data_IF_107163467032
#
_entry.id   IF_107163467032
#
_cell.length_a   1.000
_cell.length_b   1.000
_cell.length_c   1.000
_cell.angle_alpha   90.00
_cell.angle_beta   90.00
_cell.angle_gamma   90.00
#
_symmetry.space_group_name_H-M   'P 1'
#
loop_
_entity.id
_entity.type
_entity.pdbx_description
1 polymer ?
#
# COMPACT_ATOMS: atom_id res chain seq x y z
N UNK A 1 -18.06 -12.40 -13.94
CA UNK A 1 -18.58 -11.46 -14.73
C UNK A 1 -17.81 -10.44 -13.57
N UNK A 2 -16.48 -10.53 -13.17
CA UNK A 2 -15.90 -9.17 -12.57
C UNK A 2 -14.87 -8.54 -12.95
N UNK A 3 -13.96 -9.24 -14.33
CA UNK A 3 -13.17 -8.53 -15.06
C UNK A 3 -13.46 -6.78 -15.42
N UNK A 4 -14.90 -6.57 -15.51
CA UNK A 4 -15.22 -5.55 -15.90
C UNK A 4 -14.75 -4.47 -14.64
N UNK A 5 -14.49 -5.04 -12.85
CA UNK A 5 -15.29 -4.58 -12.48
C UNK A 5 -13.14 -3.96 -11.68
N UNK A 6 -12.56 -5.42 -12.15
CA UNK A 6 -11.43 -5.09 -12.05
C UNK A 6 -10.57 -4.47 -12.25
N UNK A 7 -10.82 -4.20 -14.16
CA UNK A 7 -9.77 -3.62 -15.00
C UNK A 7 -10.45 -1.68 -14.57
N UNK A 8 -11.44 -1.42 -13.87
CA UNK A 8 -11.71 -0.24 -13.56
C UNK A 8 -10.83 -0.13 -12.63
N UNK A 9 -10.60 -0.59 -10.68
CA UNK A 9 -10.25 -0.58 -10.21
C UNK A 9 -8.57 -0.30 -10.25
N UNK A 10 -8.17 -1.17 -11.10
CA UNK A 10 -6.62 -1.18 -11.70
C UNK A 10 -6.30 0.36 -12.16
N UNK A 11 -7.15 0.50 -13.43
CA UNK A 11 -6.64 2.08 -14.12
C UNK A 11 -6.91 3.40 -13.20
N UNK A 12 -8.12 3.38 -12.22
CA UNK A 12 -8.22 4.29 -11.29
C UNK A 12 -7.18 4.35 -10.28
N UNK A 13 -6.57 3.20 -9.74
CA UNK A 13 -5.29 2.85 -9.24
C UNK A 13 -4.24 3.49 -9.74
N UNK A 14 -4.04 3.18 -10.97
CA UNK A 14 -3.00 3.90 -11.85
C UNK A 14 -2.92 5.02 -12.20
N UNK A 15 -4.13 5.83 -12.63
CA UNK A 15 -4.41 7.14 -11.90
C UNK A 15 -4.04 7.92 -10.71
N UNK A 16 -4.42 7.03 -10.02
CA UNK A 16 -4.25 7.87 -8.31
C UNK A 16 -2.31 7.99 -7.95
N UNK A 17 -1.74 7.05 -8.46
CA UNK A 17 -0.39 6.79 -8.48
C UNK A 17 0.66 7.41 -9.09
N UNK A 18 0.00 7.59 -10.31
CA UNK A 18 0.32 8.07 -11.62
C UNK A 18 1.76 7.40 -11.78
N UNK A 19 1.57 5.94 -12.11
CA UNK A 19 2.17 4.69 -12.25
C UNK A 19 1.85 3.49 -12.66
N UNK A 20 1.61 3.34 -14.15
CA UNK A 20 1.34 2.13 -14.85
C UNK A 20 1.98 1.20 -14.24
N UNK A 21 1.32 -0.03 -13.88
CA UNK A 21 2.28 -1.58 -13.84
C UNK A 21 1.96 -2.26 -14.91
N UNK A 22 3.32 -3.02 -15.00
CA UNK A 22 3.66 -3.85 -15.53
C UNK A 22 2.72 -5.35 -15.74
N UNK A 23 2.79 -5.72 -14.47
CA UNK A 23 1.81 -6.90 -13.80
C UNK A 23 0.91 -6.53 -13.00
N UNK A 24 -0.40 -6.03 -13.72
CA UNK A 24 -1.88 -5.70 -13.42
C UNK A 24 -2.03 -6.92 -12.05
N UNK A 25 -2.15 -8.19 -12.23
CA UNK A 25 -2.59 -8.67 -10.97
C UNK A 25 -1.49 -7.98 -9.41
N UNK A 26 -1.00 -7.96 -9.71
CA UNK A 26 -0.16 -8.17 -8.71
C UNK A 26 -0.66 -6.29 -8.03
N UNK A 27 -0.62 -4.95 -9.03
CA UNK A 27 -1.62 -4.42 -8.92
C UNK A 27 -3.06 -4.17 -8.23
N UNK A 28 -3.55 -5.53 -8.60
CA UNK A 28 -5.04 -5.72 -8.37
C UNK A 28 -4.50 -6.78 -6.82
N UNK A 29 -3.90 -7.51 -6.25
CA UNK A 29 -3.70 -7.98 -5.19
C UNK A 29 -3.66 -7.08 -3.91
N UNK A 30 -2.57 -6.05 -4.33
CA UNK A 30 -2.25 -5.25 -3.38
C UNK A 30 -3.54 -4.03 -2.84
N UNK A 31 -4.66 -4.08 -3.61
CA UNK A 31 -5.61 -3.23 -3.57
C UNK A 31 -6.68 -3.91 -2.40
N UNK A 32 -6.75 -5.18 -2.33
CA UNK A 32 -7.35 -6.03 -1.47
C UNK A 32 -7.61 -6.00 -0.45
N UNK A 33 -8.16 -5.33 0.61
CA UNK A 33 -8.43 -5.52 2.13
C UNK A 33 -8.65 -7.27 2.26
N UNK A 34 -8.41 -6.97 3.94
CA UNK A 34 -8.42 -8.56 3.84
C UNK A 34 -10.29 -8.49 4.35
N UNK A 35 -10.55 -9.77 4.01
CA UNK A 35 -12.25 -10.19 3.85
C UNK A 35 -12.71 -9.57 2.49
N UNK A 36 -12.32 -8.30 1.78
CA UNK A 36 -13.12 -8.08 0.81
C UNK A 36 -13.48 -9.06 -0.24
N UNK A 37 -14.22 -8.89 -1.38
CA UNK A 37 -14.94 -9.63 -1.98
C UNK A 37 -14.34 -10.53 -2.90
N UNK A 38 -12.73 -10.45 -2.72
CA UNK A 38 -11.99 -11.39 -3.79
C UNK A 38 -11.24 -12.55 -2.44
N UNK A 39 -11.65 -12.53 -1.22
CA UNK A 39 -11.11 -13.00 -0.21
C UNK A 39 -10.82 -14.91 -0.58
N UNK A 40 -12.19 -14.99 -1.73
CA UNK A 40 -11.11 -16.23 -2.20
C UNK A 40 -10.35 -16.38 -2.65
N UNK A 41 -9.90 -15.43 -3.66
CA UNK A 41 -8.75 -15.45 -4.46
C UNK A 41 -7.03 -15.06 -3.23
N UNK A 42 -7.21 -13.96 -2.61
CA UNK A 42 -6.74 -13.25 -1.84
C UNK A 42 -7.09 -13.70 -0.25
N UNK A 43 -7.29 -14.83 0.57
CA UNK A 43 -7.81 -15.00 1.70
C UNK A 43 -7.16 -13.92 2.99
N UNK A 44 -5.88 -13.16 2.73
CA UNK A 44 -5.00 -12.39 3.50
C UNK A 44 -5.64 -10.69 3.27
N UNK A 45 -5.61 -10.41 2.26
CA UNK A 45 -5.75 -9.65 1.24
C UNK A 45 -4.21 -9.18 0.60
N UNK A 46 -4.27 -8.04 0.60
CA UNK A 46 -2.81 -7.42 0.25
C UNK A 46 -1.49 -7.55 1.52
N UNK A 47 -1.60 -8.15 2.40
CA UNK A 47 -1.32 -8.12 3.84
C UNK A 47 0.07 -9.02 3.42
N UNK A 48 0.57 -10.04 2.65
CA UNK A 48 1.81 -10.85 1.88
C UNK A 48 2.39 -9.62 0.85
N UNK A 49 1.94 -8.83 0.16
CA UNK A 49 2.59 -7.57 -0.62
C UNK A 49 2.77 -6.45 0.48
N UNK A 50 2.23 -5.99 1.26
CA UNK A 50 2.57 -5.42 2.78
C UNK A 50 3.51 -5.37 3.31
N UNK A 51 3.91 -6.83 3.63
CA UNK A 51 5.26 -7.39 4.25
C UNK A 51 6.26 -7.21 3.43
N UNK A 52 6.48 -7.19 2.22
CA UNK A 52 7.46 -6.96 1.12
C UNK A 52 7.69 -5.58 1.21
N UNK A 53 6.45 -4.48 1.07
CA UNK A 53 6.61 -3.14 0.71
C UNK A 53 7.20 -2.39 1.93
N UNK A 54 6.90 -2.90 3.05
CA UNK A 54 7.59 -2.61 4.28
C UNK A 54 8.91 -2.83 4.24
N UNK A 55 9.80 -4.10 3.44
CA UNK A 55 10.72 -4.27 3.65
C UNK A 55 11.65 -3.18 2.54
N UNK A 56 10.89 -2.50 1.08
CA UNK A 56 11.23 -2.26 0.50
C UNK A 56 11.42 -1.11 0.92
N UNK A 57 10.57 -0.06 1.40
CA UNK A 57 10.21 1.06 2.01
C UNK A 57 11.37 1.49 3.04
N UNK A 58 11.82 0.08 3.93
CA UNK A 58 12.86 0.65 4.94
C UNK A 58 14.37 0.78 4.74
N UNK A 59 14.60 -0.23 3.11
CA UNK A 59 15.88 -0.38 2.22
C UNK A 59 16.09 1.28 1.48
N UNK A 60 15.03 1.49 0.77
CA UNK A 60 15.05 2.84 -0.04
C UNK A 60 15.40 3.83 0.86
N UNK A 61 14.65 4.41 2.15
CA UNK A 61 15.14 4.81 3.05
C UNK A 61 16.32 5.04 3.46
N UNK A 62 16.73 3.52 4.49
CA UNK A 62 18.08 3.95 4.48
C UNK A 62 19.01 4.02 3.49
N UNK A 63 18.96 3.54 2.56
CA UNK A 63 20.38 4.22 1.41
C UNK A 63 20.23 5.34 1.03
N UNK A 64 18.86 6.43 1.25
CA UNK A 64 18.67 7.94 0.69
C UNK A 64 19.75 8.62 1.91
N UNK A 65 19.58 7.94 3.53
CA UNK A 65 20.27 8.43 4.41
C UNK A 65 21.87 8.11 4.58
N UNK A 66 22.00 6.57 4.08
CA UNK A 66 23.03 6.26 3.68
C UNK A 66 24.18 7.94 2.54
N UNK A 67 23.22 7.98 1.73
CA UNK A 67 23.76 8.58 0.59
C UNK A 67 24.17 10.18 0.91
N UNK A 68 23.48 10.57 2.13
CA UNK A 68 23.49 11.63 2.62
C UNK A 68 24.83 12.15 4.03
N UNK A 69 25.38 10.63 4.18
CA UNK A 69 25.72 10.44 5.22
C UNK A 69 25.43 10.85 6.42
N UNK A 70 24.23 10.36 6.64
CA UNK A 70 23.82 10.47 8.17
C UNK A 70 24.25 9.81 8.94
N UNK A 71 24.46 10.50 10.44
CA UNK A 71 24.52 9.48 11.96
C UNK A 71 23.43 8.32 11.79
N UNK A 72 24.00 6.99 12.37
CA UNK A 72 23.44 5.90 12.41
C UNK A 72 21.97 6.06 13.37
N UNK A 73 22.37 6.98 14.32
CA UNK A 73 21.34 7.39 15.55
C UNK A 73 20.37 7.62 14.80
N UNK A 74 20.50 8.76 13.88
CA UNK A 74 19.40 10.21 13.29
C UNK A 74 18.88 9.30 12.21
N UNK A 75 19.96 8.03 11.55
CA UNK A 75 18.79 7.25 10.39
C UNK A 75 18.05 6.03 11.38
N UNK A 76 17.60 5.82 12.44
CA UNK A 76 17.05 4.83 12.98
C UNK A 76 15.83 5.75 13.30
N UNK A 77 15.70 6.60 13.72
CA UNK A 77 14.37 7.58 14.20
C UNK A 77 14.04 8.11 12.46
N UNK A 78 14.61 8.84 12.00
CA UNK A 78 14.11 9.00 10.40
C UNK A 78 12.85 7.88 9.96
N UNK A 79 13.81 6.12 10.29
CA UNK A 79 13.55 4.91 9.73
C UNK A 79 11.94 5.40 10.48
N UNK A 80 12.20 4.72 11.70
CA UNK A 80 11.09 4.86 12.39
C UNK A 80 9.70 5.38 12.44
N UNK A 81 10.15 7.13 11.81
CA UNK A 81 9.37 7.73 11.69
C UNK A 81 8.52 7.59 10.61
N UNK A 82 9.12 7.76 9.44
CA UNK A 82 8.68 7.67 8.24
C UNK A 82 7.96 6.21 7.65
N UNK A 83 8.69 5.48 8.55
CA UNK A 83 7.78 3.65 8.56
C UNK A 83 6.23 3.81 9.35
N UNK A 84 6.44 4.73 9.79
CA UNK A 84 5.26 4.35 10.89
C UNK A 84 3.89 4.28 10.58
N UNK A 85 3.02 3.76 11.07
CA UNK A 85 1.84 3.62 10.49
C UNK A 85 1.09 5.16 10.35
N UNK A 86 0.93 5.85 11.31
CA UNK A 86 0.63 7.19 11.49
C UNK A 86 1.22 7.83 10.57
N UNK A 87 2.69 8.54 9.53
CA UNK A 87 2.95 8.75 8.93
C UNK A 87 2.23 8.26 7.44
N UNK A 88 2.60 6.47 7.40
CA UNK A 88 2.13 6.62 6.20
C UNK A 88 0.52 6.58 6.20
N UNK A 89 -0.24 6.79 7.03
CA UNK A 89 -1.91 6.70 6.72
C UNK A 89 -1.99 8.24 6.55
N UNK A 90 -1.09 9.09 6.76
CA UNK A 90 -1.23 10.58 6.48
C UNK A 90 -1.12 10.98 4.82
N UNK A 91 0.18 9.84 4.48
CA UNK A 91 0.66 10.60 3.52
C UNK A 91 -0.22 9.66 2.59
N UNK A 92 -0.91 8.54 2.81
CA UNK A 92 -1.52 7.56 2.12
C UNK A 92 -3.21 8.31 2.09
N UNK A 93 -3.66 9.61 2.71
CA UNK A 93 -5.00 10.12 2.81
C UNK A 93 -4.40 11.57 1.76
N UNK A 94 -3.22 12.09 2.04
CA UNK A 94 -3.05 13.15 1.09
C UNK A 94 -2.78 12.81 -0.22
N UNK A 95 -2.51 11.78 -0.50
CA UNK A 95 -2.42 10.99 -2.14
C UNK A 95 -3.70 10.23 -2.33
N UNK A 96 -4.89 10.30 -1.69
CA UNK A 96 -5.94 9.61 -2.29
C UNK A 96 -6.28 8.33 -2.20
N UNK A 97 -5.08 7.52 -1.31
CA UNK A 97 -5.10 5.79 -1.88
C UNK A 97 -6.41 5.79 -1.45
N UNK A 98 -7.53 5.48 -0.17
CA UNK A 98 -8.05 5.30 0.74
C UNK A 98 -8.88 4.75 -0.94
N UNK A 99 -9.41 5.69 -2.15
CA UNK A 99 -10.68 5.41 -2.92
C UNK A 99 -10.06 4.72 -3.70
N UNK A 100 -8.93 3.59 -3.45
CA UNK A 100 -8.63 2.60 -4.27
C UNK A 100 -8.49 1.34 -4.06
N UNK A 101 -8.82 1.15 -2.53
CA UNK A 101 -9.14 0.43 -1.55
C UNK A 101 -10.27 -0.74 -1.76
N UNK A 102 -9.95 -1.94 -2.37
CA UNK A 102 -11.39 -2.76 -2.35
C UNK A 102 -11.57 -3.07 -0.98
N UNK A 103 -12.29 -2.95 -0.12
CA UNK A 103 -12.60 -2.94 1.05
C UNK A 103 -13.55 -4.20 1.64
N UNK A 104 -13.52 -4.56 2.77
CA UNK A 104 -14.57 -5.40 3.16
C UNK A 104 -16.08 -5.11 3.39
N UNK A 105 -17.07 -5.72 2.60
CA UNK A 105 -18.47 -4.96 2.33
C UNK A 105 -19.11 -4.93 3.80
N UNK A 106 -18.66 -5.59 4.76
CA UNK A 106 -18.48 -5.86 6.64
C UNK A 106 -18.22 -4.78 6.97
N UNK A 107 -17.44 -3.84 6.39
CA UNK A 107 -16.90 -2.68 7.22
C UNK A 107 -17.20 -1.25 6.54
N UNK A 108 -18.51 -1.30 6.56
CA UNK A 108 -18.82 0.24 5.51
C UNK A 108 -18.29 1.46 6.39
N UNK A 109 -18.42 2.55 5.94
CA UNK A 109 -17.35 4.20 6.17
C UNK A 109 -16.21 4.12 5.40
N UNK A 110 -15.66 4.92 6.74
CA UNK A 110 -13.86 5.10 6.51
C UNK A 110 -13.15 4.18 6.45
N UNK A 111 -12.01 4.14 4.98
CA UNK A 111 -10.99 2.71 5.22
C UNK A 111 -10.05 3.18 6.90
N UNK A 112 -10.31 2.26 7.67
CA UNK A 112 -9.32 2.24 8.67
C UNK A 112 -7.95 2.05 8.27
N UNK A 113 -7.11 2.95 9.23
CA UNK A 113 -5.68 3.44 9.20
C UNK A 113 -4.77 2.02 8.61
N UNK A 114 -5.09 1.08 9.59
CA UNK A 114 -4.28 -0.24 9.04
C UNK A 114 -4.36 -0.66 7.74
N UNK A 115 -5.31 -0.83 7.36
CA UNK A 115 -5.95 -0.85 5.87
C UNK A 115 -5.66 -0.19 4.80
N UNK A 116 -5.24 1.36 5.31
CA UNK A 116 -5.12 1.81 4.20
C UNK A 116 -3.00 1.91 3.87
N UNK A 117 -2.23 1.28 5.66
CA UNK A 117 -0.94 1.90 5.33
C UNK A 117 -0.31 0.49 4.60
N UNK A 118 -1.44 -0.66 5.48
CA UNK A 118 -1.10 -2.31 4.42
C UNK A 118 -1.71 -2.43 2.90
N UNK A 119 -2.42 -1.24 2.55
CA UNK A 119 -2.26 -1.13 0.72
C UNK A 119 -1.65 0.29 0.17
N UNK A 120 -0.45 0.58 1.33
CA UNK A 120 0.61 2.17 0.60
C UNK A 120 1.47 0.77 0.50
N UNK A 121 1.93 -0.18 1.43
CA UNK A 121 2.91 -1.28 1.59
C UNK A 121 3.06 -2.36 0.54
N UNK A 122 1.48 -2.64 0.09
CA UNK A 122 1.16 -3.17 -0.78
C UNK A 122 1.86 -2.77 -2.37
N UNK A 123 1.25 -1.64 -2.19
CA UNK A 123 1.58 -1.03 -3.66
C UNK A 123 3.01 -1.12 -4.15
N UNK A 124 4.22 -0.86 -2.93
CA UNK A 124 5.14 -0.95 -3.26
C UNK A 124 6.07 -2.39 -2.92
N UNK A 125 5.26 -3.45 -2.68
CA UNK A 125 5.63 -4.42 -2.53
C UNK A 125 5.40 -5.65 -3.89
N UNK A 126 4.24 -4.80 -4.61
CA UNK A 126 3.97 -5.20 -6.23
C UNK A 126 4.66 -5.02 -7.26
#
# INVERSE_FOLDING_TARGET
MDGNRQNRMVTAAEDVIDYSFIDKELLWEALQAAGSNMAFRYPEGNKRLAMIGDAVLKLVVLEDLRAVDSQRGDMQGTLSYIGSNANLDRVGRLNNLETIVNRNPSQPGVVAANTLTATFEALLGA
#
